data_IF_388836509158
#
_entry.id   IF_388836509158
#
_cell.length_a   1.000
_cell.length_b   1.000
_cell.length_c   1.000
_cell.angle_alpha   90.00
_cell.angle_beta   90.00
_cell.angle_gamma   90.00
#
_symmetry.space_group_name_H-M   'P 1'
#
loop_
_entity.id
_entity.type
_entity.pdbx_description
1 polymer ?
#
# COMPACT_ATOMS: atom_id res chain seq x y z
N UNK A 1 9.84 -19.89 -9.46
CA UNK A 1 9.33 -18.35 -9.61
C UNK A 1 7.98 -18.45 -10.78
N UNK A 2 6.88 -18.71 -9.99
CA UNK A 2 5.33 -18.84 -10.44
C UNK A 2 4.70 -18.02 -11.14
N UNK A 3 5.51 -16.74 -11.56
CA UNK A 3 4.21 -15.68 -12.54
C UNK A 3 5.23 -14.92 -13.54
N UNK A 4 6.34 -15.25 -14.09
CA UNK A 4 7.16 -15.12 -15.11
C UNK A 4 6.14 -14.66 -16.27
N UNK A 5 5.97 -13.36 -16.97
CA UNK A 5 5.60 -13.02 -17.93
C UNK A 5 3.88 -12.13 -17.62
N UNK A 6 3.41 -12.56 -16.36
CA UNK A 6 1.73 -11.91 -15.98
C UNK A 6 1.85 -10.93 -15.35
N UNK A 7 0.95 -9.86 -16.53
CA UNK A 7 1.14 -8.42 -16.61
C UNK A 7 0.03 -7.72 -14.99
N UNK A 8 0.47 -6.88 -14.35
CA UNK A 8 -0.10 -6.38 -13.46
C UNK A 8 0.17 -4.63 -13.88
N UNK A 9 -0.53 -3.83 -13.56
CA UNK A 9 -0.63 -2.28 -13.41
C UNK A 9 0.37 -1.70 -12.56
N UNK A 10 1.13 -1.28 -12.66
CA UNK A 10 2.19 -0.53 -12.03
C UNK A 10 1.66 0.78 -11.19
N UNK A 11 0.53 1.37 -11.61
CA UNK A 11 0.02 2.62 -11.36
C UNK A 11 -1.50 2.74 -11.54
N UNK A 12 -2.17 3.02 -10.11
CA UNK A 12 -3.37 3.82 -10.42
C UNK A 12 -3.83 5.03 -11.07
N UNK A 13 -3.96 5.47 -11.82
CA UNK A 13 -4.09 6.78 -13.09
C UNK A 13 -5.44 7.30 -12.19
N UNK A 14 -5.67 8.90 -11.60
CA UNK A 14 -6.31 8.98 -11.09
C UNK A 14 -6.67 10.92 -12.44
N UNK A 15 -8.17 10.62 -12.34
CA UNK A 15 -8.81 11.82 -13.61
C UNK A 15 -8.69 12.61 -12.75
N UNK A 16 -7.68 13.37 -12.98
CA UNK A 16 -7.59 15.06 -11.63
C UNK A 16 -8.48 16.15 -12.60
N UNK A 17 -8.86 15.77 -13.54
CA UNK A 17 -9.85 17.09 -13.56
C UNK A 17 -11.32 16.62 -13.49
N UNK A 18 -11.62 15.49 -13.10
CA UNK A 18 -13.03 15.42 -12.49
C UNK A 18 -12.82 15.28 -10.95
N UNK A 19 -11.89 15.10 -10.74
CA UNK A 19 -11.93 14.49 -9.38
C UNK A 19 -12.40 15.72 -8.51
N UNK A 20 -13.38 15.21 -7.24
CA UNK A 20 -13.80 15.80 -6.28
C UNK A 20 -13.88 15.13 -5.42
N UNK A 21 -14.01 15.77 -3.96
CA UNK A 21 -14.22 15.32 -3.12
C UNK A 21 -15.68 14.17 -2.07
N UNK A 22 -16.32 14.61 -3.13
CA UNK A 22 -17.20 13.05 -3.27
C UNK A 22 -17.53 12.31 -4.74
N UNK A 23 -16.75 12.77 -5.63
CA UNK A 23 -16.66 11.73 -6.92
C UNK A 23 -15.36 11.63 -7.55
N UNK A 24 -14.40 10.53 -7.71
CA UNK A 24 -12.97 10.17 -8.78
C UNK A 24 -13.73 9.04 -9.22
N UNK A 25 -12.91 9.33 -10.87
CA UNK A 25 -12.65 8.23 -11.98
C UNK A 25 -11.33 7.61 -11.80
N UNK A 26 -11.04 6.40 -11.80
CA UNK A 26 -9.38 5.55 -11.02
C UNK A 26 -9.40 4.55 -12.66
N UNK A 27 -8.07 4.79 -13.16
CA UNK A 27 -8.18 3.23 -14.25
C UNK A 27 -7.27 2.85 -13.77
N UNK A 28 -6.71 1.48 -13.91
CA UNK A 28 -5.50 0.95 -14.11
C UNK A 28 -5.85 -0.06 -15.42
N UNK A 29 -4.33 -0.40 -15.91
CA UNK A 29 -3.95 -1.05 -16.95
C UNK A 29 -2.12 -1.34 -16.95
N UNK A 30 -1.69 -2.61 -17.74
CA UNK A 30 -2.74 -3.80 -18.25
C UNK A 30 -3.19 -4.68 -17.27
N UNK A 31 -4.20 -4.84 -17.32
CA UNK A 31 -4.65 -6.85 -16.74
C UNK A 31 -4.84 -7.61 -17.88
N UNK A 32 -4.50 -8.33 -17.34
CA UNK A 32 -4.22 -9.84 -17.97
C UNK A 32 -6.37 -9.86 -18.51
N UNK A 33 -5.76 -10.45 -19.41
CA UNK A 33 -7.89 -10.99 -20.29
C UNK A 33 -8.71 -11.32 -18.51
N UNK A 34 -9.81 -10.79 -18.68
CA UNK A 34 -10.64 -11.51 -17.35
C UNK A 34 -10.21 -10.78 -15.94
N UNK A 35 -9.09 -10.05 -15.59
CA UNK A 35 -8.68 -9.98 -14.54
C UNK A 35 -9.53 -8.69 -14.32
N UNK A 36 -9.75 -7.57 -15.18
CA UNK A 36 -9.97 -6.13 -15.13
C UNK A 36 -11.41 -6.82 -14.39
N UNK A 37 -12.63 -7.60 -14.98
CA UNK A 37 -13.64 -7.90 -14.92
C UNK A 37 -13.71 -8.51 -13.01
N UNK A 38 -12.77 -9.25 -13.05
CA UNK A 38 -12.61 -10.06 -11.76
C UNK A 38 -12.30 -8.81 -10.36
N UNK A 39 -11.34 -7.78 -10.87
CA UNK A 39 -10.88 -7.00 -9.87
C UNK A 39 -12.16 -5.96 -9.75
N UNK A 40 -12.52 -5.22 -10.74
CA UNK A 40 -13.82 -4.43 -10.88
C UNK A 40 -14.98 -4.65 -10.34
N UNK A 41 -15.18 -5.87 -10.63
CA UNK A 41 -16.42 -6.44 -9.62
C UNK A 41 -16.35 -7.06 -7.95
N UNK A 42 -15.17 -7.23 -7.87
CA UNK A 42 -14.59 -7.00 -6.39
C UNK A 42 -14.56 -5.53 -5.79
N UNK A 43 -14.04 -4.88 -6.06
CA UNK A 43 -13.62 -3.87 -5.75
C UNK A 43 -15.08 -3.18 -5.10
N UNK A 44 -16.03 -3.08 -6.87
CA UNK A 44 -17.63 -2.63 -6.13
C UNK A 44 -18.56 -3.21 -5.57
N UNK A 45 -18.41 -4.17 -5.27
CA UNK A 45 -18.77 -5.00 -3.98
C UNK A 45 -18.47 -4.57 -2.42
N UNK A 46 -16.93 -4.86 -2.61
CA UNK A 46 -16.76 -3.89 -1.33
C UNK A 46 -16.58 -2.84 -0.81
N UNK A 47 -16.63 -1.68 -1.93
CA UNK A 47 -17.38 -0.10 -1.87
C UNK A 47 -18.26 -0.08 -1.18
N UNK A 48 -18.90 -1.34 -1.83
CA UNK A 48 -20.67 -0.71 -1.24
C UNK A 48 -21.04 -1.13 0.15
N UNK A 49 -20.49 -2.21 0.08
CA UNK A 49 -20.86 -3.05 1.64
C UNK A 49 -19.79 -2.84 2.43
N UNK A 50 -18.56 -2.64 2.72
CA UNK A 50 -17.45 -2.69 3.48
C UNK A 50 -17.26 -1.77 3.91
N UNK A 51 -17.57 -0.65 3.62
CA UNK A 51 -16.53 0.67 3.99
C UNK A 51 -17.12 1.38 4.90
N UNK A 52 -16.54 1.96 6.22
CA UNK A 52 -17.52 2.30 7.56
C UNK A 52 -17.64 3.59 7.34
N UNK A 53 -18.84 4.06 7.71
CA UNK A 53 -19.45 4.80 7.66
C UNK A 53 -20.39 5.16 9.36
N UNK A 54 -21.09 6.45 9.67
CA UNK A 54 -21.93 6.91 10.49
C UNK A 54 -23.61 7.29 10.25
N UNK A 55 -23.76 6.78 10.76
CA UNK A 55 -25.86 6.46 10.61
C UNK A 55 -26.50 6.80 11.76
N UNK A 56 -27.77 7.48 11.79
CA UNK A 56 -28.53 7.54 12.84
C UNK A 56 -29.05 6.23 13.09
N UNK A 57 -28.90 5.84 14.12
CA UNK A 57 -29.70 3.84 14.82
C UNK A 57 -30.91 4.35 15.50
N UNK A 58 -31.02 5.05 16.54
CA UNK A 58 -32.39 5.62 16.82
C UNK A 58 -32.77 7.31 17.23
N UNK A 59 -34.07 7.44 17.29
CA UNK A 59 -34.21 8.65 17.54
C UNK A 59 -35.52 8.87 18.37
N UNK A 60 -35.44 9.71 19.00
CA UNK A 60 -36.13 10.19 20.53
C UNK A 60 -36.79 11.82 20.04
N UNK A 61 -38.23 11.69 19.89
CA UNK A 61 -38.93 12.85 19.83
C UNK A 61 -39.84 12.95 20.47
N UNK A 62 -39.79 14.35 21.18
CA UNK A 62 -40.60 15.02 21.84
C UNK A 62 -41.97 14.71 21.65
N UNK A 63 -42.82 13.89 22.97
CA UNK A 63 -44.08 13.88 22.60
C UNK A 63 -44.54 13.02 21.42
N UNK A 64 -44.20 12.07 21.10
CA UNK A 64 -44.04 10.83 20.16
C UNK A 64 -43.41 9.60 20.52
N UNK A 65 -44.46 8.26 20.42
CA UNK A 65 -44.55 7.40 21.48
C UNK A 65 -44.12 6.18 20.09
N UNK A 66 -44.18 6.54 18.74
CA UNK A 66 -44.01 5.41 17.55
C UNK A 66 -43.89 6.62 16.45
N UNK A 67 -43.44 6.00 15.23
CA UNK A 67 -42.66 6.15 13.94
C UNK A 67 -43.87 6.73 13.38
N UNK A 68 -45.01 6.40 13.56
CA UNK A 68 -46.57 6.61 12.47
C UNK A 68 -47.45 7.92 13.05
N UNK A 69 -46.82 8.36 14.57
CA UNK A 69 -47.41 9.58 14.87
C UNK A 69 -47.17 11.00 14.45
N UNK A 70 -48.25 11.85 14.22
CA UNK A 70 -48.28 13.16 14.04
C UNK A 70 -47.18 13.90 15.24
N UNK A 71 -46.67 14.86 14.78
CA UNK A 71 -46.24 16.22 15.61
C UNK A 71 -47.03 16.91 15.55
N UNK A 72 -47.79 17.87 16.83
CA UNK A 72 -48.44 19.03 16.75
C UNK A 72 -47.67 20.03 16.77
N UNK A 73 -47.90 20.84 15.52
CA UNK A 73 -47.02 22.15 14.93
C UNK A 73 -46.01 22.17 14.26
N UNK A 74 -45.67 21.16 13.61
CA UNK A 74 -44.71 20.45 12.68
C UNK A 74 -45.69 19.70 11.09
N UNK A 75 -45.35 20.11 10.42
CA UNK A 75 -45.72 20.07 8.59
C UNK A 75 -45.31 18.24 8.65
N UNK A 76 -44.58 17.74 8.76
CA UNK A 76 -44.31 16.64 8.73
C UNK A 76 -44.50 15.65 9.84
N UNK A 77 -45.11 14.06 9.60
CA UNK A 77 -44.82 13.22 10.34
C UNK A 77 -43.73 13.03 11.08
N UNK A 78 -43.68 12.27 12.25
CA UNK A 78 -42.26 11.48 12.58
C UNK A 78 -41.91 10.01 11.55
N UNK A 79 -42.53 9.65 10.56
CA UNK A 79 -41.75 9.04 9.69
C UNK A 79 -41.12 9.90 8.48
N UNK A 80 -41.72 10.33 7.88
CA UNK A 80 -41.20 11.81 6.49
C UNK A 80 -40.02 12.11 7.48
N UNK A 81 -39.93 12.65 9.14
CA UNK A 81 -38.60 13.52 9.81
C UNK A 81 -37.60 12.24 9.84
N UNK A 82 -37.78 10.90 10.13
CA UNK A 82 -36.93 9.96 10.41
C UNK A 82 -36.00 9.32 9.13
N UNK A 83 -37.27 9.80 8.11
CA UNK A 83 -36.76 9.38 6.59
C UNK A 83 -35.66 10.56 5.84
N UNK A 84 -36.11 11.88 6.06
CA UNK A 84 -35.26 13.16 5.71
C UNK A 84 -33.72 12.87 6.40
N UNK A 85 -33.83 12.60 7.94
CA UNK A 85 -32.42 12.11 9.04
C UNK A 85 -31.26 11.28 7.88
N UNK A 86 -31.83 10.00 7.44
CA UNK A 86 -31.42 9.18 6.88
C UNK A 86 -30.59 9.36 5.82
N UNK A 87 -30.90 10.82 5.41
CA UNK A 87 -30.17 10.94 3.76
C UNK A 87 -29.39 12.16 4.47
N UNK A 88 -29.08 13.03 5.85
CA UNK A 88 -28.05 13.44 6.13
C UNK A 88 -26.33 12.51 6.34
N UNK A 89 -25.66 13.45 5.38
CA UNK A 89 -24.40 12.69 5.74
C UNK A 89 -23.68 13.29 6.80
N UNK A 90 -23.29 12.28 7.91
CA UNK A 90 -22.65 12.16 9.35
C UNK A 90 -20.99 11.77 8.51
N UNK A 91 -20.04 12.11 9.40
CA UNK A 91 -18.53 11.87 9.81
C UNK A 91 -18.62 11.84 11.46
N UNK A 92 -17.73 10.60 12.02
CA UNK A 92 -17.19 10.38 13.07
C UNK A 92 -16.17 10.16 13.03
N UNK A 93 -15.40 10.85 13.82
CA UNK A 93 -14.03 10.82 14.35
C UNK A 93 -13.83 9.65 15.85
N UNK A 94 -14.54 9.45 16.23
CA UNK A 94 -14.49 9.11 17.39
C UNK A 94 -15.11 6.84 17.63
N UNK A 95 -14.52 6.94 18.61
CA UNK A 95 -15.28 5.50 19.06
C UNK A 95 -16.77 5.45 20.00
N UNK A 96 -17.38 4.47 19.59
CA UNK A 96 -18.87 4.19 20.51
C UNK A 96 -19.94 5.00 20.01
N UNK A 97 -21.34 4.91 20.41
CA UNK A 97 -22.38 5.82 19.94
C UNK A 97 -21.79 7.63 20.45
N UNK A 98 -22.96 8.31 19.90
CA UNK A 98 -22.86 9.64 20.17
C UNK A 98 -24.16 10.14 20.20
N UNK A 99 -24.82 11.31 20.93
CA UNK A 99 -25.76 11.66 20.88
C UNK A 99 -25.93 13.04 20.48
N UNK A 100 -27.02 13.12 19.54
CA UNK A 100 -26.86 14.51 19.04
C UNK A 100 -28.36 15.07 19.14
N UNK A 101 -28.79 16.26 19.03
CA UNK A 101 -29.57 17.26 19.37
C UNK A 101 -30.19 18.12 18.63
N UNK A 102 -31.79 18.50 18.11
CA UNK A 102 -31.91 19.19 17.22
C UNK A 102 -33.20 19.96 18.25
N UNK A 103 -33.74 21.25 18.45
CA UNK A 103 -34.09 21.91 18.63
C UNK A 103 -34.54 23.27 18.28
N UNK A 104 -35.83 23.47 17.86
CA UNK A 104 -36.49 24.49 17.35
C UNK A 104 -37.82 25.09 17.65
N UNK A 105 -37.82 25.71 18.04
CA UNK A 105 -38.95 26.70 18.78
C UNK A 105 -39.81 27.72 18.13
N UNK A 106 -38.59 28.19 16.61
CA UNK A 106 -39.02 29.39 15.95
C UNK A 106 -39.83 28.67 14.59
N UNK A 107 -40.92 29.53 14.18
CA UNK A 107 -41.44 29.12 12.72
C UNK A 107 -40.59 28.96 12.28
N UNK A 108 -40.23 28.01 10.83
CA UNK A 108 -39.82 28.05 9.82
C UNK A 108 -39.27 26.75 9.53
N UNK A 109 -38.43 26.14 8.24
CA UNK A 109 -37.72 25.65 7.94
C UNK A 109 -36.31 24.80 8.45
N UNK A 110 -36.74 23.98 9.14
CA UNK A 110 -35.61 23.14 10.25
C UNK A 110 -34.86 22.44 8.77
N UNK A 111 -33.43 22.49 9.11
CA UNK A 111 -31.94 21.94 7.88
C UNK A 111 -31.11 20.83 8.97
N UNK A 112 -30.35 20.10 8.36
CA UNK A 112 -29.27 19.32 9.22
C UNK A 112 -28.71 20.41 9.40
N UNK A 113 -28.33 21.98 9.56
CA UNK A 113 -27.60 22.43 9.62
C UNK A 113 -27.76 23.25 11.29
N UNK A 114 -29.07 22.79 11.44
CA UNK A 114 -29.49 23.22 13.10
C UNK A 114 -29.27 22.13 13.88
N UNK A 115 -28.78 21.11 13.65
CA UNK A 115 -28.68 19.64 14.56
C UNK A 115 -27.13 20.13 15.20
N UNK A 116 -27.10 19.96 16.66
CA UNK A 116 -25.99 20.00 18.00
C UNK A 116 -25.71 18.85 18.12
N UNK A 117 -24.09 18.83 18.10
CA UNK A 117 -22.96 17.87 17.90
C UNK A 117 -22.28 17.97 18.46
N UNK A 118 -21.34 17.18 19.03
CA UNK A 118 -20.25 16.90 19.75
C UNK A 118 -19.11 17.23 18.59
N UNK A 119 -18.30 17.50 19.48
CA UNK A 119 -16.54 18.11 18.37
C UNK A 119 -16.38 16.53 17.30
N UNK A 120 -16.40 15.36 18.07
CA UNK A 120 -16.01 14.31 17.32
C UNK A 120 -16.90 14.12 16.08
N UNK A 121 -18.20 14.42 15.92
CA UNK A 121 -19.06 14.51 14.78
C UNK A 121 -18.82 15.56 13.74
N UNK A 122 -18.98 16.03 12.75
CA UNK A 122 -19.39 16.49 11.30
C UNK A 122 -20.31 16.16 10.93
N UNK A 123 -21.24 17.29 10.25
CA UNK A 123 -22.44 17.28 9.35
C UNK A 123 -21.98 17.89 8.17
N UNK A 124 -21.51 16.62 7.17
CA UNK A 124 -21.21 17.55 5.82
C UNK A 124 -21.95 18.13 5.15
N UNK A 125 -22.87 17.86 5.08
CA UNK A 125 -24.11 18.83 4.57
C UNK A 125 -25.16 19.64 5.50
N UNK A 126 -25.21 20.81 5.29
CA UNK A 126 -26.17 21.44 6.21
C UNK A 126 -27.19 21.95 5.72
N UNK A 127 -27.67 21.54 4.37
CA UNK A 127 -29.10 21.85 4.12
C UNK A 127 -29.93 21.03 3.62
N UNK A 128 -30.31 20.28 4.23
CA UNK A 128 -30.60 18.73 4.25
C UNK A 128 -32.10 19.06 4.93
N UNK A 129 -33.43 19.31 4.11
CA UNK A 129 -34.37 19.48 4.77
C UNK A 129 -34.50 18.13 6.19
N UNK A 130 -35.10 18.88 6.94
CA UNK A 130 -35.45 17.49 7.91
C UNK A 130 -37.24 17.75 8.45
N UNK A 131 -37.57 19.09 8.43
CA UNK A 131 -39.31 19.55 9.09
C UNK A 131 -39.05 21.37 8.73
N UNK A 132 -40.54 21.02 8.36
CA UNK A 132 -41.04 22.59 8.97
C UNK A 132 -42.41 22.71 10.10
N UNK A 133 -41.83 23.78 10.73
CA UNK A 133 -42.08 24.35 12.24
C UNK A 133 -43.23 24.97 12.19
N UNK A 134 -44.43 25.12 12.04
CA UNK A 134 -45.86 25.88 12.26
C UNK A 134 -45.70 27.17 13.27
N UNK A 135 -46.30 28.24 13.16
CA UNK A 135 -46.11 29.52 14.01
C UNK A 135 -46.73 28.73 15.37
N UNK A 136 -46.61 28.76 16.46
CA UNK A 136 -46.36 28.02 17.79
C UNK A 136 -46.10 27.06 17.94
N UNK A 137 -45.53 25.97 16.95
CA UNK A 137 -45.03 24.87 16.97
C UNK A 137 -44.07 24.47 17.60
N UNK A 138 -43.06 23.46 18.16
CA UNK A 138 -41.81 23.30 18.50
C UNK A 138 -41.33 21.70 18.30
N UNK A 139 -40.57 22.08 18.23
CA UNK A 139 -39.56 20.04 17.33
C UNK A 139 -38.15 20.27 18.72
N UNK A 140 -38.60 19.26 19.40
CA UNK A 140 -37.03 18.82 20.28
C UNK A 140 -36.62 17.59 19.54
N UNK A 141 -35.92 16.72 19.32
CA UNK A 141 -35.73 15.20 19.42
C UNK A 141 -34.02 15.20 19.83
N UNK A 142 -33.90 13.96 19.85
CA UNK A 142 -32.25 13.21 20.40
C UNK A 142 -32.19 12.25 19.09
N UNK A 143 -31.11 12.34 18.97
CA UNK A 143 -30.54 11.49 17.68
C UNK A 143 -29.67 10.34 18.49
N UNK A 144 -29.09 9.11 18.23
CA UNK A 144 -28.10 8.28 18.56
C UNK A 144 -27.28 7.98 17.00
N UNK A 145 -26.28 8.54 16.38
CA UNK A 145 -25.21 8.44 15.78
C UNK A 145 -24.29 6.98 16.15
N UNK A 146 -24.38 6.35 15.50
CA UNK A 146 -23.08 5.13 15.34
C UNK A 146 -22.32 4.85 13.96
N UNK A 147 -20.99 4.65 14.33
CA UNK A 147 -20.21 4.06 13.20
C UNK A 147 -20.65 2.55 13.08
N UNK A 148 -20.81 1.78 11.70
CA UNK A 148 -21.19 0.56 11.32
C UNK A 148 -20.47 0.65 9.55
N UNK A 149 -21.10 -0.61 9.35
CA UNK A 149 -20.71 -1.23 7.68
C UNK A 149 -21.67 -1.66 7.47
N UNK A 150 -22.07 -1.29 6.54
CA UNK A 150 -23.40 -1.61 5.31
C UNK A 150 -24.65 -0.95 5.69
N UNK A 151 -25.77 -1.83 6.25
CA UNK A 151 -26.80 -1.71 6.12
C UNK A 151 -27.80 -3.23 7.45
N UNK A 152 -28.16 -2.23 9.10
CA UNK A 152 -28.04 -2.47 9.76
C UNK A 152 -29.86 -2.08 10.04
N UNK A 153 -31.10 -3.04 10.27
CA UNK A 153 -32.45 -2.98 10.41
C UNK A 153 -32.26 -2.46 11.86
N UNK A 154 -33.81 -1.91 11.62
CA UNK A 154 -34.18 -1.71 13.05
C UNK A 154 -33.83 -2.38 14.36
N UNK A 155 -34.44 -3.56 14.23
CA UNK A 155 -34.16 -4.46 14.98
C UNK A 155 -33.18 -4.56 15.84
N UNK A 156 -31.95 -4.59 14.56
CA UNK A 156 -30.86 -5.02 15.22
C UNK A 156 -30.30 -3.65 16.14
N UNK A 157 -30.51 -2.60 16.12
CA UNK A 157 -30.40 -1.16 16.56
C UNK A 157 -31.12 -1.67 18.03
N UNK A 158 -31.99 -2.35 18.27
CA UNK A 158 -32.28 -2.20 19.59
C UNK A 158 -31.51 -2.40 20.72
N UNK A 159 -30.43 -1.47 21.57
CA UNK A 159 -29.82 -2.01 22.63
C UNK A 159 -30.63 -1.95 23.41
N UNK A 160 -29.94 -2.78 24.62
CA UNK A 160 -30.47 -2.87 26.28
C UNK A 160 -30.15 -1.46 26.76
N UNK A 161 -29.12 -0.10 26.34
CA UNK A 161 -29.20 0.53 26.96
C UNK A 161 -29.47 1.79 26.50
N UNK A 162 -30.62 1.45 25.31
CA UNK A 162 -31.30 2.37 24.86
C UNK A 162 -32.88 2.93 25.88
N UNK A 163 -32.76 4.21 26.26
CA UNK A 163 -33.91 4.84 27.10
C UNK A 163 -34.82 4.37 26.46
N UNK A 164 -36.21 4.74 27.16
CA UNK A 164 -37.62 5.06 27.10
C UNK A 164 -37.95 5.89 26.38
N UNK A 165 -38.62 5.63 25.32
CA UNK A 165 -38.80 6.57 24.00
C UNK A 165 -38.31 6.51 22.77
N UNK A 166 -37.30 6.01 22.71
CA UNK A 166 -36.32 6.10 21.57
C UNK A 166 -37.24 5.20 20.52
N UNK A 167 -37.33 5.80 19.28
CA UNK A 167 -37.49 4.25 18.28
C UNK A 167 -36.00 4.28 17.72
N UNK A 168 -36.02 2.33 17.68
CA UNK A 168 -34.92 2.33 16.70
C UNK A 168 -35.71 2.77 14.87
N UNK A 169 -34.51 2.45 14.63
CA UNK A 169 -34.77 2.95 12.77
C UNK A 169 -33.38 1.98 11.92
N UNK A 170 -33.84 1.85 10.78
CA UNK A 170 -32.82 1.01 10.13
C UNK A 170 -31.82 2.22 9.73
N UNK A 171 -30.36 1.61 10.10
CA UNK A 171 -29.49 2.51 9.83
C UNK A 171 -28.51 2.08 8.47
N UNK A 172 -28.58 2.86 7.54
CA UNK A 172 -27.36 2.99 6.19
C UNK A 172 -25.75 3.29 6.88
N UNK A 173 -24.60 2.50 6.83
CA UNK A 173 -23.47 3.19 7.22
C UNK A 173 -23.00 3.36 6.05
N UNK A 174 -23.27 3.30 5.08
CA UNK A 174 -22.19 2.92 3.76
C UNK A 174 -22.00 4.25 3.41
N UNK A 175 -21.02 4.80 3.31
CA UNK A 175 -20.42 6.54 3.06
C UNK A 175 -20.46 6.42 1.07
N UNK A 176 -20.19 5.48 0.16
CA UNK A 176 -20.15 5.04 -1.09
C UNK A 176 -21.70 5.26 -1.52
N UNK A 177 -22.33 5.79 -2.06
CA UNK A 177 -23.38 5.83 -2.69
C UNK A 177 -23.52 5.32 -3.88
N UNK A 178 -23.05 5.62 -4.57
CA UNK A 178 -22.72 4.89 -6.44
C UNK A 178 -21.37 4.27 -6.59
N UNK A 179 -21.13 3.12 -7.24
CA UNK A 179 -20.22 2.29 -8.02
C UNK A 179 -20.06 2.01 -9.34
N UNK A 180 -19.47 2.67 -10.36
CA UNK A 180 -19.38 2.19 -11.98
C UNK A 180 -18.36 1.50 -12.20
N UNK A 181 -18.16 0.68 -12.67
CA UNK A 181 -16.56 -0.09 -13.29
C UNK A 181 -17.19 -0.24 -15.08
N UNK A 182 -16.13 -0.04 -15.59
CA UNK A 182 -15.90 -0.37 -17.28
C UNK A 182 -14.44 -0.76 -17.41
N UNK A 183 -14.33 -2.05 -18.21
CA UNK A 183 -13.38 -2.70 -18.78
C UNK A 183 -13.25 -2.66 -20.44
N UNK A 184 -12.03 -1.90 -20.63
CA UNK A 184 -11.87 -1.58 -22.00
C UNK A 184 -10.40 -2.43 -22.55
N UNK A 185 -10.82 -2.68 -23.69
CA UNK A 185 -9.10 -3.45 -24.52
C UNK A 185 -8.21 -2.22 -24.24
N UNK A 186 -7.21 -2.43 -23.80
CA UNK A 186 -5.76 -2.05 -23.46
C UNK A 186 -4.91 -2.55 -24.19
N UNK A 187 -4.22 -1.61 -25.10
CA UNK A 187 -2.66 -2.02 -25.99
C UNK A 187 -1.48 -1.73 -25.09
N UNK A 188 -0.47 -2.77 -25.16
CA UNK A 188 0.95 -2.74 -23.89
C UNK A 188 2.29 -3.16 -25.57
N UNK A 189 2.70 -2.19 -26.67
CA UNK A 189 3.48 -2.00 -27.69
C UNK A 189 2.76 -3.21 -28.76
N UNK A 190 2.99 -3.97 -28.94
CA UNK A 190 2.15 -4.90 -30.27
C UNK A 190 1.17 -5.73 -29.82
N UNK A 191 0.81 -6.00 -28.35
CA UNK A 191 -0.43 -6.79 -28.13
C UNK A 191 -1.39 -6.20 -27.62
N UNK A 192 -2.50 -6.28 -28.29
CA UNK A 192 -4.06 -5.41 -27.85
C UNK A 192 -4.93 -6.22 -27.02
N UNK A 193 -4.64 -7.68 -26.31
CA UNK A 193 -5.64 -7.99 -25.48
C UNK A 193 -5.41 -8.35 -23.86
N UNK A 194 -5.03 -7.12 -23.10
CA UNK A 194 -5.17 -6.76 -21.99
C UNK A 194 -6.28 -6.23 -21.97
N UNK A 195 -6.54 -5.97 -20.86
CA UNK A 195 -7.75 -4.81 -20.14
C UNK A 195 -7.29 -4.04 -19.20
N UNK A 196 -8.35 -2.84 -19.74
CA UNK A 196 -8.06 -1.40 -19.11
C UNK A 196 -9.45 -1.29 -18.10
N UNK A 197 -8.92 -1.48 -16.54
CA UNK A 197 -10.22 -1.27 -15.82
C UNK A 197 -10.42 -0.11 -15.43
N UNK A 198 -11.65 0.84 -15.65
CA UNK A 198 -12.20 2.04 -15.50
C UNK A 198 -13.03 2.03 -14.45
N UNK A 199 -12.92 2.83 -12.85
CA UNK A 199 -13.84 3.03 -11.93
C UNK A 199 -14.32 3.88 -11.42
N UNK A 200 -15.51 4.31 -11.50
CA UNK A 200 -16.37 5.06 -11.38
C UNK A 200 -16.96 5.48 -9.64
N UNK A 201 -16.61 5.93 -8.50
CA UNK A 201 -17.22 6.12 -7.43
C UNK A 201 -17.57 7.53 -7.35
N UNK A 202 -19.28 7.35 -6.21
CA UNK A 202 -19.16 8.50 -5.85
C UNK A 202 -19.52 8.39 -4.23
N UNK A 203 -18.89 9.31 -3.29
CA UNK A 203 -19.32 9.09 -1.79
C UNK A 203 -20.13 10.45 -1.36
N UNK A 204 -20.36 10.53 -0.22
CA UNK A 204 -20.90 11.57 0.43
C UNK A 204 -20.52 12.30 0.95
N UNK A 205 -18.82 12.19 1.29
CA UNK A 205 -17.73 13.24 1.83
C UNK A 205 -17.12 12.92 2.80
N UNK A 206 -18.15 12.02 3.66
CA UNK A 206 -17.25 11.08 4.94
C UNK A 206 -16.25 10.07 4.36
N UNK A 207 -15.65 10.24 3.38
CA UNK A 207 -14.44 9.29 3.11
C UNK A 207 -14.36 9.90 1.66
N UNK A 208 -12.82 10.15 1.15
CA UNK A 208 -12.55 10.77 0.18
C UNK A 208 -12.33 9.84 -0.92
N UNK A 209 -12.68 9.65 -2.18
CA UNK A 209 -13.38 8.25 -3.02
C UNK A 209 -11.76 7.96 -3.27
N UNK A 210 -10.62 8.32 -3.38
CA UNK A 210 -9.31 7.58 -3.57
C UNK A 210 -8.94 6.54 -2.42
N UNK A 211 -9.67 7.23 -1.17
CA UNK A 211 -9.36 6.44 -0.14
C UNK A 211 -10.30 5.20 0.52
N UNK A 212 -11.44 5.46 -0.47
CA UNK A 212 -12.33 4.46 -0.33
C UNK A 212 -12.17 3.34 -1.17
N UNK A 213 -11.54 3.59 -2.25
CA UNK A 213 -10.63 2.38 -3.13
C UNK A 213 -9.48 1.79 -2.29
N UNK A 214 -8.66 2.81 -2.21
CA UNK A 214 -7.74 1.99 -1.37
C UNK A 214 -8.42 1.35 0.10
N UNK A 215 -9.26 1.52 0.51
CA UNK A 215 -9.35 0.46 2.27
C UNK A 215 -10.39 -0.71 1.31
N UNK A 216 -11.07 -0.54 0.20
CA UNK A 216 -11.59 -1.64 -0.41
C UNK A 216 -10.52 -2.50 -1.00
N UNK A 217 -9.57 -2.01 -1.50
CA UNK A 217 -8.40 -2.87 -2.06
C UNK A 217 -7.40 -3.94 -0.87
N UNK A 218 -7.25 -3.07 0.31
CA UNK A 218 -6.63 -3.98 1.21
C UNK A 218 -7.72 -4.87 1.88
N UNK A 219 -8.78 -4.38 2.43
CA UNK A 219 -9.79 -5.39 2.60
C UNK A 219 -10.03 -6.80 2.06
N UNK A 220 -9.95 -6.74 0.65
CA UNK A 220 -9.91 -7.58 -0.56
C UNK A 220 -8.80 -8.53 -0.11
N UNK A 221 -7.39 -7.68 -0.55
CA UNK A 221 -5.99 -8.84 -0.12
C UNK A 221 -6.20 -9.08 1.45
N UNK A 222 -6.63 -8.47 2.47
CA UNK A 222 -6.45 -9.04 3.88
C UNK A 222 -7.53 -10.36 3.59
N UNK A 223 -8.65 -10.96 3.17
CA UNK A 223 -9.52 -11.58 2.76
C UNK A 223 -8.68 -12.64 1.98
N UNK A 224 -7.85 -12.63 0.74
CA UNK A 224 -7.36 -13.09 0.62
C UNK A 224 -5.69 -14.46 1.08
N UNK A 225 -5.74 -13.35 1.71
CA UNK A 225 -4.18 -13.72 2.59
C UNK A 225 -4.93 -15.48 3.36
N UNK A 226 -5.54 -15.59 3.86
CA UNK A 226 -6.18 -17.14 4.20
C UNK A 226 -6.06 -17.91 3.44
N UNK A 227 -6.73 -17.64 2.16
CA UNK A 227 -6.01 -19.09 1.15
C UNK A 227 -4.75 -18.96 0.06
N UNK A 228 -3.76 -18.20 1.00
CA UNK A 228 -2.08 -18.34 0.44
C UNK A 228 -2.06 -19.17 1.21
N UNK A 229 -1.44 -20.41 0.90
CA UNK A 229 -0.97 -21.57 1.65
C UNK A 229 1.04 -21.12 1.63
N UNK A 230 1.26 -20.88 1.49
CA UNK A 230 2.56 -20.87 1.28
C UNK A 230 3.10 -19.67 1.92
N UNK A 231 4.05 -19.45 2.93
CA UNK A 231 4.65 -17.71 2.90
C UNK A 231 4.98 -17.67 2.26
N UNK A 232 4.50 -16.25 1.64
CA UNK A 232 5.57 -15.76 0.93
C UNK A 232 6.44 -14.94 1.52
N UNK A 233 8.12 -15.57 0.97
CA UNK A 233 8.58 -14.51 0.46
C UNK A 233 8.83 -13.35 0.14
N UNK A 234 8.70 -12.07 1.12
CA UNK A 234 8.60 -11.17 0.34
C UNK A 234 9.36 -10.49 -0.60
N UNK A 235 8.27 -10.39 -1.55
CA UNK A 235 9.08 -10.45 -3.04
C UNK A 235 9.77 -9.44 -2.80
N UNK A 236 10.96 -8.90 -2.30
CA UNK A 236 11.89 -7.71 -2.53
C UNK A 236 11.90 -7.39 -3.64
N UNK A 237 10.99 -6.39 -4.21
CA UNK A 237 10.86 -5.88 -5.43
C UNK A 237 12.21 -6.23 -6.66
N UNK A 238 12.09 -6.63 -7.25
CA UNK A 238 13.16 -7.03 -8.43
C UNK A 238 12.89 -5.99 -9.03
N UNK A 239 13.61 -4.97 -8.28
CA UNK A 239 14.25 -3.55 -9.26
C UNK A 239 14.70 -3.87 -10.54
N UNK A 240 14.05 -3.42 -11.48
CA UNK A 240 13.86 -4.81 -12.65
C UNK A 240 15.32 -4.22 -12.88
N UNK A 241 15.87 -5.28 -13.41
CA UNK A 241 16.96 -5.09 -14.12
C UNK A 241 16.73 -4.32 -15.71
N UNK A 242 16.14 -3.39 -15.83
CA UNK A 242 16.14 -1.97 -16.04
C UNK A 242 16.49 -1.24 -15.69
N UNK A 243 17.85 -1.19 -15.31
CA UNK A 243 18.82 -0.33 -14.22
C UNK A 243 19.82 -0.95 -14.13
N UNK A 244 20.90 -1.24 -15.16
CA UNK A 244 22.41 -0.94 -14.88
C UNK A 244 22.76 0.55 -15.11
N UNK A 245 22.19 1.01 -14.33
CA UNK A 245 22.97 2.38 -13.76
C UNK A 245 24.44 1.89 -13.08
N UNK A 246 25.05 1.66 -14.01
CA UNK A 246 26.66 1.39 -14.05
C UNK A 246 26.73 3.07 -13.30
N UNK A 247 27.08 2.37 -12.20
CA UNK A 247 27.95 3.30 -11.07
C UNK A 247 29.04 3.79 -11.71
N UNK A 248 29.31 5.36 -12.63
CA UNK A 248 30.85 5.48 -12.40
C UNK A 248 31.41 5.24 -11.45
N UNK A 249 32.28 4.57 -11.77
CA UNK A 249 33.41 3.74 -11.02
C UNK A 249 34.09 4.86 -10.33
N UNK A 250 33.87 6.39 -9.47
CA UNK A 250 34.50 7.35 -9.51
C UNK A 250 36.57 6.74 -8.71
N UNK A 251 35.92 5.47 -8.43
CA UNK A 251 37.24 4.83 -7.95
C UNK A 251 38.45 4.74 -9.24
N UNK A 252 37.86 4.69 -10.67
CA UNK A 252 38.76 5.00 -11.37
C UNK A 252 39.98 5.55 -11.69
N UNK A 253 39.76 6.84 -10.88
CA UNK A 253 40.84 8.29 -11.03
C UNK A 253 41.60 8.14 -10.05
N UNK A 254 41.29 7.69 -9.19
CA UNK A 254 42.28 7.35 -7.06
C UNK A 254 43.24 6.77 -7.58
N UNK A 255 43.89 7.45 -6.65
CA UNK A 255 45.56 7.12 -7.05
C UNK A 255 46.14 6.03 -6.58
N UNK A 256 46.65 4.70 -7.24
CA UNK A 256 47.13 3.61 -6.61
C UNK A 256 47.48 3.76 -5.25
N UNK A 257 47.86 4.89 -4.90
CA UNK A 257 48.71 5.49 -3.39
C UNK A 257 47.99 4.91 -2.40
N UNK A 258 46.62 5.23 -2.82
CA UNK A 258 45.43 5.22 -1.50
C UNK A 258 44.84 3.91 -1.34
N UNK A 259 45.35 2.77 -2.33
CA UNK A 259 45.28 1.31 -1.82
C UNK A 259 45.89 1.01 -0.64
N UNK A 260 45.60 0.20 0.50
CA UNK A 260 46.38 -0.29 1.21
C UNK A 260 46.65 -1.36 0.80
N UNK A 261 48.18 -1.14 0.17
CA UNK A 261 49.09 -2.01 -0.30
C UNK A 261 50.27 -2.35 0.54
N UNK A 262 50.61 -3.75 -0.13
CA UNK A 262 51.76 -4.06 1.02
C UNK A 262 52.84 -3.37 0.43
N UNK A 263 53.99 -2.72 0.89
CA UNK A 263 55.46 -1.89 0.21
C UNK A 263 55.82 -2.46 -0.50
N UNK A 264 55.71 -4.05 -0.98
CA UNK A 264 56.08 -4.88 -2.38
C UNK A 264 55.39 -4.08 -3.49
N UNK A 265 53.80 -4.59 -3.62
CA UNK A 265 53.23 -4.95 -4.37
C UNK A 265 53.21 -2.84 -4.78
N UNK A 266 53.19 -1.85 -4.00
CA UNK A 266 53.15 -0.52 -3.83
C UNK A 266 54.33 -0.34 -4.90
N UNK A 267 55.48 -0.49 -4.10
CA UNK A 267 56.92 -0.70 -5.31
C UNK A 267 56.65 -1.12 -6.49
N UNK A 268 56.03 -1.90 -6.85
CA UNK A 268 56.20 -2.67 -7.85
C UNK A 268 55.51 -1.95 -9.03
N UNK A 269 54.24 -1.56 -8.56
CA UNK A 269 53.25 -0.88 -9.08
C UNK A 269 54.16 0.75 -10.21
N UNK A 270 54.35 1.20 -8.71
CA UNK A 270 55.51 2.29 -9.26
C UNK A 270 56.30 2.21 -9.97
N UNK A 271 57.18 0.89 -10.45
CA UNK A 271 58.21 0.75 -11.15
C UNK A 271 57.47 0.63 -12.57
N UNK A 272 56.36 0.33 -12.51
CA UNK A 272 55.54 -0.48 -13.70
C UNK A 272 54.92 0.64 -14.42
N UNK A 273 55.30 2.10 -14.00
CA UNK A 273 54.54 3.45 -14.18
C UNK A 273 53.17 3.14 -14.38
N UNK A 274 52.34 2.72 -13.29
CA UNK A 274 51.05 2.70 -13.19
C UNK A 274 50.38 3.63 -11.74
N UNK A 275 50.13 4.56 -12.01
CA UNK A 275 49.89 5.58 -10.63
C UNK A 275 48.07 5.84 -10.77
N UNK A 276 47.32 5.23 -11.62
CA UNK A 276 45.55 4.86 -11.67
C UNK A 276 45.18 3.96 -11.16
N UNK A 277 44.23 3.62 -10.45
CA UNK A 277 43.36 2.17 -10.23
C UNK A 277 42.91 1.77 -12.22
N UNK A 278 42.28 3.18 -12.70
CA UNK A 278 41.80 2.45 -13.88
C UNK A 278 43.29 1.79 -15.17
N UNK A 279 44.69 2.39 -14.93
CA UNK A 279 45.43 2.09 -15.34
C UNK A 279 45.65 0.62 -14.98
N UNK A 280 45.48 0.29 -14.00
CA UNK A 280 45.86 -1.20 -12.98
C UNK A 280 44.65 -2.00 -13.46
N UNK A 281 43.33 -1.66 -13.98
CA UNK A 281 42.44 -2.37 -14.15
C UNK A 281 42.75 -3.25 -15.85
N UNK A 282 43.12 -1.69 -16.49
CA UNK A 282 43.66 -2.27 -17.75
C UNK A 282 44.41 -3.52 -18.36
N UNK A 283 45.31 -3.97 -17.48
CA UNK A 283 46.60 -4.85 -17.29
C UNK A 283 45.97 -6.52 -17.16
N UNK A 284 46.16 -7.10 -17.50
CA UNK A 284 46.47 -8.62 -17.63
C UNK A 284 47.12 -9.00 -16.57
N UNK A 285 46.73 -10.11 -15.55
CA UNK A 285 47.32 -10.77 -14.80
C UNK A 285 48.60 -11.57 -15.69
N UNK A 286 49.05 -11.71 -16.89
CA UNK A 286 50.15 -12.00 -17.81
C UNK A 286 50.68 -11.11 -17.69
N UNK A 287 50.38 -9.55 -17.73
CA UNK A 287 51.45 -8.77 -17.70
C UNK A 287 51.79 -8.11 -16.48
N UNK A 288 50.82 -8.43 -15.56
CA UNK A 288 51.41 -8.16 -13.91
C UNK A 288 52.64 -8.79 -13.34
N UNK A 289 52.82 -10.40 -14.24
CA UNK A 289 53.53 -11.08 -13.82
C UNK A 289 54.62 -10.94 -14.51
N UNK A 290 55.14 -10.27 -15.70
CA UNK A 290 55.96 -9.53 -16.31
C UNK A 290 56.90 -8.58 -15.36
N UNK A 291 56.13 -7.90 -14.90
CA UNK A 291 57.19 -6.90 -14.19
C UNK A 291 58.03 -7.20 -13.10
N UNK A 292 59.07 -6.95 -13.47
CA UNK A 292 60.02 -6.82 -11.99
C UNK A 292 60.24 -6.93 -11.29
N UNK A 293 60.09 -7.70 -10.27
CA UNK A 293 60.01 -8.54 -8.97
C UNK A 293 58.40 -8.33 -8.21
N UNK A 294 58.03 -8.59 -9.00
CA UNK A 294 56.45 -8.94 -8.90
C UNK A 294 55.85 -9.93 -8.76
N UNK A 295 55.48 -10.87 -7.79
CA UNK A 295 55.00 -12.11 -7.28
C UNK A 295 53.57 -12.70 -6.80
N UNK A 296 53.51 -13.95 -7.44
CA UNK A 296 51.91 -14.54 -6.83
C UNK A 296 51.26 -13.87 -5.87
N UNK A 297 52.23 -13.87 -4.86
CA UNK A 297 51.69 -13.44 -3.73
C UNK A 297 51.30 -11.56 -3.62
N UNK A 298 51.50 -10.56 -4.51
CA UNK A 298 51.55 -9.81 -5.00
C UNK A 298 50.07 -9.49 -5.61
N UNK A 299 50.13 -10.29 -6.71
CA UNK A 299 48.74 -10.84 -7.31
C UNK A 299 47.62 -10.97 -7.01
N UNK A 300 47.56 -11.79 -5.86
CA UNK A 300 46.04 -11.89 -4.96
C UNK A 300 46.39 -11.08 -4.36
N UNK A 301 46.79 -10.50 -3.65
CA UNK A 301 46.55 -8.99 -3.15
C UNK A 301 46.08 -8.27 -3.72
N UNK A 302 46.57 -7.28 -4.89
CA UNK A 302 45.67 -7.05 -5.90
C UNK A 302 44.38 -7.10 -6.04
N UNK A 303 44.31 -8.45 -6.37
CA UNK A 303 42.77 -8.81 -6.86
C UNK A 303 41.95 -8.78 -5.44
N UNK A 304 42.17 -9.16 -4.35
CA UNK A 304 41.31 -9.01 -3.36
C UNK A 304 40.59 -7.70 -3.18
N UNK A 305 41.80 -7.20 -3.26
CA UNK A 305 41.16 -5.51 -3.29
C UNK A 305 40.66 -5.02 -4.38
N UNK A 306 40.67 -5.18 -5.71
CA UNK A 306 39.93 -4.87 -6.91
C UNK A 306 38.61 -5.44 -6.67
N UNK A 307 38.82 -6.95 -6.54
CA UNK A 307 37.05 -7.41 -5.98
C UNK A 307 36.29 -6.61 -5.11
N UNK A 308 36.88 -6.25 -3.91
CA UNK A 308 36.27 -5.53 -2.85
C UNK A 308 35.66 -4.22 -3.86
N UNK A 309 36.35 -3.37 -4.13
CA UNK A 309 35.37 -2.34 -5.42
C UNK A 309 34.94 -2.93 -6.32
N UNK A 310 34.61 -4.15 -6.53
CA UNK A 310 33.52 -4.64 -8.10
C UNK A 310 34.74 -4.28 -9.14
N UNK A 311 35.85 -4.39 -9.13
CA UNK A 311 36.78 -4.43 -9.96
C UNK A 311 37.74 -5.79 -10.51
N UNK A 312 38.22 -5.89 -11.76
CA UNK A 312 39.01 -7.02 -12.21
C UNK A 312 39.93 -6.60 -12.87
N UNK A 313 41.00 -7.18 -12.98
CA UNK A 313 42.43 -7.17 -14.07
C UNK A 313 41.97 -7.53 -15.51
N UNK A 314 41.96 -6.73 -16.08
CA UNK A 314 41.52 -7.31 -17.76
C UNK A 314 40.24 -6.50 -18.06
N UNK A 315 39.88 -5.56 -17.48
CA UNK A 315 38.89 -4.87 -18.35
C UNK A 315 38.86 -3.95 -18.76
N UNK A 316 38.60 -3.27 -20.21
CA UNK A 316 38.46 -1.86 -20.87
C UNK A 316 37.93 -1.18 -20.74
N UNK A 317 38.45 0.37 -21.20
CA UNK A 317 37.69 1.36 -20.43
C UNK A 317 36.64 1.78 -21.91
N UNK A 318 35.67 2.26 -21.92
CA UNK A 318 35.31 2.54 -22.76
C UNK A 318 35.11 4.16 -23.07
N UNK A 319 35.02 4.83 -24.17
CA UNK A 319 35.09 5.96 -25.04
C UNK A 319 34.00 7.14 -23.82
N UNK A 320 32.96 6.82 -22.99
CA UNK A 320 32.19 7.53 -21.40
C UNK A 320 33.41 7.20 -20.53
N UNK A 321 34.68 6.26 -20.38
CA UNK A 321 35.31 6.00 -18.99
C UNK A 321 34.54 4.98 -17.96
N UNK A 322 34.07 4.15 -18.60
CA UNK A 322 33.61 3.41 -18.08
C UNK A 322 34.77 2.06 -18.14
N UNK A 323 34.31 1.22 -16.89
CA UNK A 323 35.33 -0.09 -16.88
C UNK A 323 34.42 -1.38 -17.62
N UNK A 324 34.42 -1.88 -18.58
CA UNK A 324 33.75 -2.83 -19.37
C UNK A 324 34.41 -4.28 -19.15
N UNK A 325 33.56 -4.87 -18.94
CA UNK A 325 34.58 -6.48 -18.89
C UNK A 325 34.90 -6.82 -20.20
N UNK A 326 36.60 -7.10 -20.38
CA UNK A 326 37.37 -7.09 -21.80
C UNK A 326 37.43 -9.14 -21.92
N UNK A 327 38.01 -9.19 -22.71
CA UNK A 327 37.85 -10.63 -23.15
C UNK A 327 38.65 -11.88 -22.31
N UNK A 328 39.19 -11.17 -21.46
CA UNK A 328 40.08 -12.10 -19.81
C UNK A 328 40.02 -11.83 -19.08
N UNK A 329 38.63 -10.57 -18.70
CA UNK A 329 38.43 -10.49 -17.56
C UNK A 329 37.31 -11.66 -16.79
N UNK A 330 37.66 -11.93 -15.30
CA UNK A 330 36.73 -12.54 -15.29
C UNK A 330 35.87 -11.89 -14.07
N UNK A 331 34.31 -12.04 -13.68
CA UNK A 331 33.42 -10.97 -13.40
C UNK A 331 33.87 -11.23 -11.81
N UNK A 332 33.95 -9.84 -11.44
CA UNK A 332 33.96 -9.65 -9.28
C UNK A 332 33.56 -10.80 -8.56
N UNK A 333 32.17 -11.28 -9.27
CA UNK A 333 31.44 -12.36 -8.40
C UNK A 333 32.23 -13.84 -8.30
N UNK A 334 32.79 -14.27 -9.52
CA UNK A 334 33.37 -15.19 -9.68
C UNK A 334 34.87 -15.34 -9.22
N UNK A 335 35.74 -13.88 -9.12
CA UNK A 335 36.78 -13.62 -8.23
C UNK A 335 36.95 -13.48 -6.78
N UNK A 336 35.75 -13.21 -5.78
CA UNK A 336 35.35 -12.73 -4.60
C UNK A 336 35.09 -14.78 -4.40
N UNK A 337 34.47 -15.13 -5.34
CA UNK A 337 33.91 -16.80 -4.92
C UNK A 337 35.30 -17.50 -5.16
N UNK A 338 36.67 -17.32 -5.78
CA UNK A 338 37.98 -17.78 -5.81
C UNK A 338 38.32 -17.55 -4.87
N UNK A 339 38.64 -16.48 -3.88
CA UNK A 339 39.10 -16.06 -2.82
C UNK A 339 38.98 -16.92 -1.57
N UNK A 340 37.67 -17.52 -1.44
CA UNK A 340 37.40 -17.95 -0.38
C UNK A 340 37.66 -19.53 -0.37
N UNK A 341 38.00 -20.22 -2.06
CA UNK A 341 37.67 -21.88 -1.14
C UNK A 341 39.35 -22.15 -1.31
N UNK A 342 40.06 -20.88 -0.84
CA UNK A 342 41.55 -21.19 -0.89
C UNK A 342 42.07 -21.61 1.06
N UNK A 343 41.11 -21.70 1.68
CA UNK A 343 41.70 -21.22 3.15
C UNK A 343 41.26 -23.13 3.94
N UNK A 344 40.37 -23.86 2.78
CA UNK A 344 39.96 -25.67 3.41
C UNK A 344 40.84 -26.46 3.15
N UNK A 345 41.94 -26.36 3.17
CA UNK A 345 43.32 -27.72 3.03
C UNK A 345 43.72 -27.84 4.13
N UNK A 346 43.62 -27.23 5.43
CA UNK A 346 44.24 -27.76 6.51
C UNK A 346 43.33 -27.67 7.43
N UNK A 347 42.50 -28.97 7.88
CA UNK A 347 42.16 -29.37 9.20
C UNK A 347 41.80 -31.01 9.16
N UNK A 348 42.38 -31.72 10.09
CA UNK A 348 42.04 -33.20 10.37
C UNK A 348 40.70 -33.63 10.51
N UNK A 349 39.98 -34.72 10.51
CA UNK A 349 38.31 -35.08 10.69
C UNK A 349 38.51 -35.38 11.81
N UNK A 350 37.17 -34.86 12.25
CA UNK A 350 36.23 -35.29 13.75
C UNK A 350 35.63 -36.33 13.78
N UNK A 351 36.26 -37.30 15.02
CA UNK A 351 35.15 -38.46 15.43
C UNK A 351 33.46 -38.13 15.30
N UNK A 352 33.30 -39.50 15.09
CA UNK A 352 31.72 -39.85 15.28
C UNK A 352 31.23 -39.41 16.48
N UNK A 353 30.43 -38.83 17.22
CA UNK A 353 29.69 -38.61 18.35
C UNK A 353 28.59 -39.05 18.02
N UNK A 354 28.15 -40.41 18.83
CA UNK A 354 26.64 -41.04 19.16
C UNK A 354 25.51 -40.16 19.67
N UNK A 355 24.45 -40.01 19.06
CA UNK A 355 23.12 -39.00 19.82
C UNK A 355 22.36 -40.16 19.96
N UNK A 356 22.63 -41.07 21.17
CA UNK A 356 20.83 -41.71 21.45
C UNK A 356 19.89 -40.85 22.13
N UNK A 357 18.66 -41.03 21.33
CA UNK A 357 17.61 -40.33 21.71
C UNK A 357 16.92 -41.61 22.82
N UNK A 358 16.54 -40.64 23.76
CA UNK A 358 15.86 -41.38 24.75
C UNK A 358 14.16 -41.64 24.50
N UNK A 359 13.93 -42.56 24.38
CA UNK A 359 12.23 -42.54 24.22
C UNK A 359 11.07 -42.34 25.55
N UNK A 360 9.95 -42.11 25.25
CA UNK A 360 8.90 -41.54 26.09
C UNK A 360 8.93 -42.94 27.15
N UNK A 361 8.37 -41.96 28.29
CA UNK A 361 7.58 -42.81 29.23
C UNK A 361 6.84 -42.15 30.26
N UNK A 362 5.41 -42.13 30.00
CA UNK A 362 3.93 -41.59 30.76
C UNK A 362 4.26 -41.33 32.36
N UNK A 363 3.41 -40.44 32.74
CA UNK A 363 3.05 -40.78 34.04
C UNK A 363 2.73 -39.22 34.76
N UNK A 364 1.59 -38.49 34.76
CA UNK A 364 0.83 -38.47 35.88
C UNK A 364 -0.34 -36.69 35.21
#
# INVERSE_FOLDING_TARGET
>A
MLWRGFQKPKRLAVDAETLTDTYGKFSAQPFERGFGTTIGNALRRTLLSSIEGAAVTAVRVEGVLHEFQSIPGVVEDATDIILNLKQVPFKLAGEGPKALYLRADQPGVVTSGMIEADGDVEILDKGVYIATVSEGGKLEMEMRLKRGRGYVSADKNFDGDLGLGFIPVDSVHSPVRRVNYTVDAARLGQITDYDKLTLEVWTNGAVLPADAVGLAAKLLKDHMNIFINFEEEMETESRGEEGRVMLRNDNLNRSVEELELSVRSYNCLKNANIQTIGELVQKTEAEMLKTKNFGRKSLNEIKEILAQMGLSLGMRIDEQGNAVPGPTSISPAAALAASYSRYDDEDEPLDSVDLQLPTETEGF
#
